data_IF_692671886966
#
_entry.id   IF_692671886966
#
_cell.length_a   1.000
_cell.length_b   1.000
_cell.length_c   1.000
_cell.angle_alpha   90.00
_cell.angle_beta   90.00
_cell.angle_gamma   90.00
#
_symmetry.space_group_name_H-M   'P 1'
#
loop_
_entity.id
_entity.type
_entity.pdbx_description
1 polymer ?
#
# COMPACT_ATOMS: atom_id res chain seq x y z
N UNK A 1 -38.48 25.79 23.60
CA UNK A 1 -37.02 26.47 23.53
C UNK A 1 -36.34 25.77 23.58
N UNK A 2 -34.82 25.96 22.32
CA UNK A 2 -33.72 25.07 22.53
C UNK A 2 -33.49 23.33 22.36
N UNK A 3 -33.61 22.98 21.15
CA UNK A 3 -32.91 21.82 20.62
C UNK A 3 -31.16 22.48 20.64
N UNK A 4 -30.23 21.87 21.64
CA UNK A 4 -29.00 22.00 21.74
C UNK A 4 -28.06 20.41 20.70
N UNK A 5 -28.50 20.71 19.90
CA UNK A 5 -27.67 19.97 19.28
C UNK A 5 -25.88 20.66 19.43
N UNK A 6 -25.44 19.74 19.97
CA UNK A 6 -23.94 19.47 20.08
C UNK A 6 -23.32 19.31 18.87
N UNK A 7 -22.85 20.11 18.19
CA UNK A 7 -21.72 19.75 17.20
C UNK A 7 -20.77 19.82 17.55
N UNK A 8 -20.24 18.61 17.83
CA UNK A 8 -18.67 19.13 18.37
C UNK A 8 -17.52 18.83 16.85
N UNK A 9 -16.79 19.89 16.85
CA UNK A 9 -16.27 19.99 15.59
C UNK A 9 -15.33 18.35 15.58
N UNK A 10 -15.71 17.93 14.53
CA UNK A 10 -14.68 16.42 14.21
C UNK A 10 -12.99 16.64 14.20
N UNK A 11 -12.54 16.62 15.21
CA UNK A 11 -11.05 16.64 15.25
C UNK A 11 -10.48 15.30 14.73
N UNK A 12 -9.49 15.81 13.90
CA UNK A 12 -8.99 14.86 13.44
C UNK A 12 -7.56 14.47 13.91
N UNK A 13 -7.15 13.70 14.64
CA UNK A 13 -5.85 13.08 15.47
C UNK A 13 -5.16 12.40 14.69
N UNK A 14 -3.91 12.77 14.59
CA UNK A 14 -2.82 12.03 13.80
C UNK A 14 -2.42 11.07 14.88
N UNK A 15 -2.66 9.53 14.21
CA UNK A 15 -2.30 8.31 15.17
C UNK A 15 -0.43 8.22 15.52
N UNK A 16 0.34 9.32 14.78
CA UNK A 16 1.53 9.03 14.58
C UNK A 16 2.63 10.19 16.09
N UNK A 17 1.73 10.84 16.04
CA UNK A 17 2.24 12.42 16.92
C UNK A 17 1.02 12.81 17.44
N UNK A 18 -0.11 12.40 18.15
CA UNK A 18 -1.16 13.35 18.29
C UNK A 18 -1.44 14.66 18.25
N UNK A 19 -1.12 15.12 17.30
CA UNK A 19 -1.13 16.72 16.62
C UNK A 19 -3.13 16.32 15.92
N UNK A 20 -3.94 17.72 16.07
CA UNK A 20 -4.60 17.37 15.19
C UNK A 20 -4.91 18.51 15.05
N UNK A 21 -6.23 18.44 14.16
CA UNK A 21 -6.26 19.03 12.61
C UNK A 21 -7.59 19.26 12.60
N UNK A 22 -8.40 20.19 11.86
CA UNK A 22 -9.95 20.58 11.77
C UNK A 22 -10.34 19.82 10.66
N UNK A 23 -9.58 19.29 9.83
CA UNK A 23 -9.91 18.59 8.87
C UNK A 23 -9.23 17.39 8.43
N UNK A 24 -9.87 16.02 7.75
CA UNK A 24 -8.65 14.85 7.33
C UNK A 24 -8.04 15.39 6.33
N UNK A 25 -8.60 16.25 5.36
CA UNK A 25 -7.23 16.33 4.27
C UNK A 25 -5.93 17.50 4.64
N UNK A 26 -6.08 18.17 5.97
CA UNK A 26 -5.16 18.73 6.84
C UNK A 26 -4.37 17.91 7.39
N UNK A 27 -5.02 16.29 8.01
CA UNK A 27 -4.09 15.53 8.36
C UNK A 27 -3.50 14.71 7.35
N UNK A 28 -4.08 14.52 6.62
CA UNK A 28 -3.50 13.79 5.27
C UNK A 28 -1.90 14.21 5.03
N UNK A 29 -2.49 15.74 4.47
CA UNK A 29 -1.11 16.58 4.16
C UNK A 29 -0.07 16.21 5.31
N UNK A 30 -0.35 16.40 6.45
CA UNK A 30 0.23 16.44 7.78
C UNK A 30 1.27 14.98 7.49
N UNK A 31 0.34 13.60 7.95
CA UNK A 31 1.03 12.55 7.43
C UNK A 31 2.13 12.35 6.38
N UNK A 32 1.75 13.08 5.16
CA UNK A 32 2.60 13.22 4.33
C UNK A 32 3.74 13.60 4.04
N UNK A 33 3.93 14.51 4.52
CA UNK A 33 4.82 15.82 4.73
C UNK A 33 5.97 15.52 6.21
N UNK A 34 5.64 14.74 6.89
CA UNK A 34 5.83 14.79 8.69
C UNK A 34 6.23 13.26 8.78
N UNK A 35 5.26 12.09 8.25
CA UNK A 35 5.51 10.64 7.81
C UNK A 35 5.71 10.38 7.28
N UNK A 36 6.46 10.50 6.20
CA UNK A 36 6.29 10.13 4.36
C UNK A 36 6.77 8.51 4.36
N UNK A 37 7.30 8.03 5.81
CA UNK A 37 8.15 6.94 5.72
C UNK A 37 7.59 5.80 6.69
N UNK A 38 6.68 6.20 7.12
CA UNK A 38 6.01 5.75 8.39
C UNK A 38 5.94 4.15 8.13
N UNK A 39 6.69 3.30 8.82
CA UNK A 39 6.16 2.04 9.02
C UNK A 39 5.60 1.37 9.93
N UNK A 40 5.05 2.21 10.94
CA UNK A 40 4.48 1.91 12.02
C UNK A 40 2.54 1.10 11.44
N UNK A 41 2.24 0.15 11.96
CA UNK A 41 1.34 0.01 11.91
C UNK A 41 0.34 -0.55 13.04
N UNK A 42 -0.82 0.18 13.68
CA UNK A 42 -1.13 0.27 14.99
C UNK A 42 -1.47 -1.63 15.35
N UNK A 43 -2.58 -2.01 14.34
CA UNK A 43 -3.16 -3.18 14.88
C UNK A 43 -1.97 -4.12 14.05
N UNK A 44 -0.76 -4.10 14.29
CA UNK A 44 0.46 -5.36 13.99
C UNK A 44 0.50 -6.10 14.32
N UNK A 45 0.13 -6.26 15.66
CA UNK A 45 0.17 -7.54 16.02
C UNK A 45 -0.91 -8.49 16.21
N UNK A 46 -2.00 -7.91 15.78
CA UNK A 46 -3.24 -8.55 14.88
C UNK A 46 -2.92 -9.49 13.93
N UNK A 47 -2.64 -9.16 13.21
CA UNK A 47 -2.01 -9.57 11.82
C UNK A 47 -1.45 -11.35 12.02
N UNK A 48 -2.48 -12.37 11.88
CA UNK A 48 -1.61 -13.61 11.68
C UNK A 48 -0.55 -13.93 10.67
N UNK A 49 0.09 -14.43 11.06
CA UNK A 49 1.28 -15.45 9.88
C UNK A 49 0.27 -16.21 9.17
N UNK A 50 0.23 -15.82 7.56
CA UNK A 50 -0.47 -16.42 6.87
C UNK A 50 -0.24 -17.93 6.45
N UNK A 51 -0.93 -18.75 6.17
CA UNK A 51 -0.51 -19.94 5.87
C UNK A 51 0.24 -20.14 4.53
N UNK A 52 1.37 -20.93 3.82
CA UNK A 52 1.79 -20.71 2.89
C UNK A 52 0.86 -21.33 1.67
N UNK A 53 -0.06 -21.79 1.69
CA UNK A 53 -1.32 -21.98 0.71
C UNK A 53 -1.89 -20.69 0.31
N UNK A 54 -2.55 -19.72 1.47
CA UNK A 54 -2.66 -18.55 1.05
C UNK A 54 -1.49 -18.01 0.59
N UNK A 55 -0.94 -17.59 0.99
CA UNK A 55 0.43 -17.23 0.23
C UNK A 55 1.11 -17.21 -1.32
N UNK A 56 0.66 -18.69 -1.86
CA UNK A 56 1.17 -18.93 -2.98
C UNK A 56 -0.19 -18.37 -4.11
N UNK A 57 -1.16 -18.52 -3.49
CA UNK A 57 -2.52 -18.19 -4.00
C UNK A 57 -2.69 -16.35 -4.17
N UNK A 58 -1.99 -15.80 -3.15
CA UNK A 58 -1.84 -14.54 -2.97
C UNK A 58 -0.99 -13.98 -4.00
N UNK A 59 -0.04 -14.85 -4.28
CA UNK A 59 1.01 -14.42 -5.08
C UNK A 59 0.82 -14.71 -6.76
N UNK A 60 0.52 -15.66 -6.89
CA UNK A 60 -0.56 -16.51 -8.44
C UNK A 60 -1.19 -15.35 -9.25
N UNK A 61 -2.67 -14.70 -7.89
CA UNK A 61 -3.49 -13.71 -7.89
C UNK A 61 -2.73 -12.57 -8.41
N UNK A 62 -1.58 -12.04 -7.59
CA UNK A 62 -1.00 -10.58 -7.64
C UNK A 62 -0.45 -10.28 -9.23
N UNK A 63 0.17 -12.02 -9.54
CA UNK A 63 1.22 -11.95 -11.27
C UNK A 63 0.20 -11.67 -11.87
N UNK A 64 -1.29 -12.44 -11.89
CA UNK A 64 -1.97 -11.79 -13.12
C UNK A 64 -3.14 -10.61 -12.97
N UNK A 65 -3.37 -10.03 -11.84
CA UNK A 65 -3.48 -8.73 -11.59
C UNK A 65 -2.52 -7.65 -12.33
N UNK A 66 -1.38 -7.79 -12.13
CA UNK A 66 -0.16 -7.01 -12.78
C UNK A 66 0.16 -7.41 -14.13
N UNK A 67 -0.08 -8.51 -14.60
CA UNK A 67 0.05 -9.17 -16.44
C UNK A 67 -1.11 -8.28 -16.81
N UNK A 68 -2.19 -8.19 -16.62
CA UNK A 68 -3.28 -7.41 -17.32
C UNK A 68 -3.33 -6.25 -17.05
N UNK A 69 -2.76 -5.36 -16.10
CA UNK A 69 -2.18 -3.73 -16.23
C UNK A 69 -0.84 -3.38 -16.63
N UNK A 70 0.03 -4.34 -16.81
CA UNK A 70 1.21 -3.94 -17.37
C UNK A 70 1.35 -4.20 -19.22
N UNK A 71 0.52 -5.04 -19.60
CA UNK A 71 0.39 -5.53 -20.86
C UNK A 71 0.50 -3.92 -22.14
N UNK A 72 -0.30 -3.54 -21.92
CA UNK A 72 -0.52 -2.08 -22.47
C UNK A 72 0.16 -0.74 -21.71
N UNK A 73 1.00 -0.83 -21.03
CA UNK A 73 1.52 0.36 -20.26
C UNK A 73 3.06 0.43 -20.45
N UNK A 74 2.86 2.21 -20.86
CA UNK A 74 4.02 3.16 -21.11
C UNK A 74 3.82 3.92 -19.77
N UNK A 75 5.24 3.95 -19.13
CA UNK A 75 5.75 4.89 -17.99
C UNK A 75 5.33 4.61 -16.51
N UNK A 76 5.38 5.20 -15.91
CA UNK A 76 5.29 4.97 -14.05
C UNK A 76 3.74 4.48 -13.72
N UNK A 77 3.15 3.38 -13.24
CA UNK A 77 1.73 3.38 -13.23
C UNK A 77 2.01 2.78 -11.54
N UNK A 78 0.47 3.96 -10.87
CA UNK A 78 0.01 2.73 -9.93
C UNK A 78 -0.59 1.65 -9.84
N UNK A 79 -0.63 1.12 -8.80
CA UNK A 79 -1.49 -0.60 -8.89
C UNK A 79 -1.87 -0.55 -7.68
N UNK A 80 -3.27 -0.01 -7.23
CA UNK A 80 -3.75 -0.27 -6.49
C UNK A 80 -4.75 -1.87 -6.48
N UNK A 81 -4.74 -2.51 -5.53
CA UNK A 81 -5.50 -3.50 -5.29
C UNK A 81 -5.99 -3.82 -4.30
N UNK A 82 -7.35 -4.12 -4.65
CA UNK A 82 -8.56 -3.98 -2.89
C UNK A 82 -8.63 -5.53 -3.08
N UNK A 83 -9.10 -5.30 -1.85
CA UNK A 83 -9.97 -6.96 -1.62
C UNK A 83 -9.32 -8.52 -1.24
N UNK A 84 -8.01 -8.05 -0.49
CA UNK A 84 -7.00 -9.28 -0.48
C UNK A 84 -6.90 -9.39 1.27
N UNK A 85 -6.49 -10.48 2.05
CA UNK A 85 -6.19 -10.43 3.25
C UNK A 85 -4.60 -9.68 4.00
N UNK A 86 -5.52 -8.69 4.57
CA UNK A 86 -4.10 -7.46 4.79
C UNK A 86 -2.67 -7.88 5.05
N UNK A 87 -2.71 -9.46 5.85
CA UNK A 87 -1.90 -9.66 6.80
C UNK A 87 -0.68 -10.67 5.72
N UNK A 88 -1.21 -11.11 4.53
CA UNK A 88 -0.80 -11.44 3.21
C UNK A 88 0.18 -10.52 2.76
N UNK A 89 -0.56 -9.31 2.57
CA UNK A 89 -0.06 -7.95 1.69
C UNK A 89 1.58 -7.64 2.93
N UNK A 90 1.43 -7.06 4.28
CA UNK A 90 1.93 -7.18 5.39
C UNK A 90 3.06 -8.32 5.69
N UNK A 91 3.04 -9.31 5.74
CA UNK A 91 4.37 -10.66 5.64
C UNK A 91 5.06 -10.24 4.12
N UNK A 92 4.56 -10.16 2.83
CA UNK A 92 5.11 -9.92 1.94
C UNK A 92 6.25 -8.66 1.54
N UNK A 93 5.22 -8.29 2.10
CA UNK A 93 6.08 -6.07 1.64
C UNK A 93 6.47 -5.54 2.79
N UNK A 94 6.61 -5.62 4.17
CA UNK A 94 7.03 -4.72 5.52
C UNK A 94 8.60 -4.81 5.70
N UNK A 95 9.20 -5.62 4.56
CA UNK A 95 10.69 -5.42 4.78
C UNK A 95 11.16 -4.68 4.02
N UNK A 96 10.28 -4.40 3.19
CA UNK A 96 10.68 -3.75 1.86
C UNK A 96 11.15 -1.89 1.83
N UNK A 97 12.08 -1.86 1.51
CA UNK A 97 13.20 0.11 1.78
C UNK A 97 12.07 0.85 1.70
N UNK A 98 11.21 1.02 0.68
CA UNK A 98 9.48 1.79 0.50
C UNK A 98 8.31 1.73 0.81
N UNK A 99 8.47 0.27 1.49
CA UNK A 99 7.40 0.24 2.36
C UNK A 99 6.83 0.86 3.40
N UNK A 100 5.21 1.42 3.31
CA UNK A 100 5.15 2.87 4.45
C UNK A 100 3.32 2.58 4.75
N UNK A 101 2.87 2.72 5.26
CA UNK A 101 1.87 2.80 6.04
C UNK A 101 0.91 3.85 6.71
N UNK A 102 0.04 4.66 6.00
CA UNK A 102 -0.54 5.90 6.42
C UNK A 102 -1.56 5.12 6.85
N UNK A 103 -1.98 5.91 8.27
CA UNK A 103 -2.86 5.64 9.39
C UNK A 103 -4.29 6.34 8.85
N UNK A 104 -4.56 7.26 8.66
CA UNK A 104 -5.23 7.75 8.52
C UNK A 104 -5.72 7.57 7.53
N UNK A 105 -5.54 6.85 6.20
CA UNK A 105 -6.02 6.76 5.04
C UNK A 105 -6.20 4.84 5.13
N UNK A 106 -5.38 4.66 6.33
CA UNK A 106 -5.47 3.12 6.28
C UNK A 106 -5.41 2.06 4.92
N UNK A 107 -3.65 2.68 4.89
CA UNK A 107 -3.31 3.02 3.69
C UNK A 107 -1.59 1.99 3.54
N UNK A 108 -1.57 0.89 2.67
CA UNK A 108 -0.43 0.38 2.88
C UNK A 108 0.38 0.58 1.23
N UNK A 109 1.53 1.33 1.10
CA UNK A 109 2.58 1.90 -0.12
C UNK A 109 3.99 0.79 -0.12
N UNK A 110 3.90 0.72 -1.46
CA UNK A 110 5.59 0.11 -1.47
C UNK A 110 6.03 0.61 -3.26
N UNK A 111 6.83 1.28 -3.31
CA UNK A 111 7.60 1.55 -4.57
C UNK A 111 8.50 0.46 -4.94
N UNK A 112 8.62 0.20 -6.16
CA UNK A 112 9.37 -0.60 -6.88
C UNK A 112 9.94 -0.28 -8.32
N UNK A 113 10.85 0.54 -8.78
CA UNK A 113 11.82 1.04 -9.43
C UNK A 113 12.52 0.76 -10.31
N UNK A 114 12.80 0.87 -11.69
CA UNK A 114 13.56 0.15 -12.74
C UNK A 114 13.43 -1.37 -12.54
N UNK A 115 14.66 -2.12 -13.25
CA UNK A 115 14.95 -3.62 -13.84
C UNK A 115 14.90 -4.18 -12.36
N UNK A 116 16.17 -3.33 -11.14
CA UNK A 116 16.11 -3.97 -9.76
C UNK A 116 14.38 -3.51 -8.97
N UNK A 117 13.70 -2.95 -9.42
CA UNK A 117 12.15 -3.03 -8.75
C UNK A 117 11.81 -4.10 -8.58
N UNK A 118 12.09 -4.55 -10.83
CA UNK A 118 11.00 -5.65 -11.36
C UNK A 118 11.54 -7.05 -10.94
N UNK A 119 12.89 -7.03 -10.83
CA UNK A 119 13.60 -8.06 -10.11
C UNK A 119 13.24 -8.21 -8.50
N UNK A 120 13.26 -7.42 -7.72
CA UNK A 120 13.20 -7.72 -6.58
C UNK A 120 11.67 -7.87 -6.06
N UNK A 121 10.17 -7.67 -7.42
CA UNK A 121 9.05 -8.10 -7.30
C UNK A 121 8.69 -9.42 -7.98
N UNK A 122 9.86 -10.04 -8.40
CA UNK A 122 9.77 -11.93 -8.73
C UNK A 122 10.02 -12.42 -7.59
N UNK A 123 10.63 -11.97 -7.02
CA UNK A 123 11.63 -12.27 -5.72
C UNK A 123 10.02 -12.61 -5.20
N UNK A 124 9.92 -11.50 -4.76
CA UNK A 124 8.53 -11.65 -3.51
C UNK A 124 7.50 -12.16 -4.11
N UNK A 125 7.08 -12.21 -5.13
CA UNK A 125 6.41 -12.79 -5.73
C UNK A 125 6.48 -15.03 -6.09
N UNK A 126 7.71 -14.59 -5.91
CA UNK A 126 7.61 -16.62 -6.15
C UNK A 126 7.75 -16.30 -7.89
N UNK A 127 8.45 -15.83 -8.85
CA UNK A 127 7.71 -16.11 -10.22
C UNK A 127 8.97 -15.88 -10.85
N UNK A 128 9.48 -17.09 -11.35
CA UNK A 128 10.90 -17.31 -12.68
C UNK A 128 10.49 -16.69 -13.72
N UNK A 129 9.07 -16.73 -14.02
CA UNK A 129 8.64 -16.70 -15.66
C UNK A 129 7.94 -15.56 -15.94
N UNK A 130 8.28 -14.57 -15.57
CA UNK A 130 7.88 -13.24 -16.05
C UNK A 130 8.04 -12.55 -17.46
N UNK A 131 7.37 -13.31 -18.34
CA UNK A 131 7.80 -12.69 -19.58
C UNK A 131 6.76 -11.57 -19.93
N UNK A 132 7.44 -10.51 -20.14
CA UNK A 132 6.91 -9.78 -20.80
C UNK A 132 7.63 -9.53 -21.87
N UNK A 133 7.63 -9.12 -23.56
CA UNK A 133 8.02 -8.66 -24.51
C UNK A 133 8.28 -7.85 -24.15
N UNK A 134 10.01 -7.67 -23.63
CA UNK A 134 11.37 -6.48 -23.66
C UNK A 134 10.95 -5.53 -24.40
N UNK A 135 10.97 -4.51 -24.64
CA UNK A 135 11.34 -2.64 -25.04
C UNK A 135 11.96 -2.23 -24.10
N UNK A 136 13.43 -2.02 -24.77
CA UNK A 136 14.47 -1.80 -24.13
C UNK A 136 14.64 -0.39 -23.06
N UNK A 137 13.88 0.32 -22.99
CA UNK A 137 13.96 1.90 -22.55
C UNK A 137 13.08 2.21 -21.30
N UNK A 138 11.86 1.40 -20.54
CA UNK A 138 11.27 2.24 -19.62
C UNK A 138 12.02 1.26 -18.30
N UNK A 139 11.61 2.42 -17.04
CA UNK A 139 12.18 1.84 -15.63
C UNK A 139 10.47 2.09 -15.12
N UNK A 140 10.01 0.97 -14.00
CA UNK A 140 8.80 0.83 -13.62
C UNK A 140 8.96 1.36 -12.05
N UNK A 141 8.27 2.12 -12.39
CA UNK A 141 7.73 2.62 -10.77
C UNK A 141 5.70 1.74 -10.30
N UNK A 142 5.95 0.82 -9.50
CA UNK A 142 4.80 0.85 -8.67
C UNK A 142 4.43 1.46 -7.82
N UNK A 143 3.05 1.75 -7.66
CA UNK A 143 2.53 2.36 -6.27
C UNK A 143 1.35 1.58 -5.49
N UNK A 144 1.13 1.15 -4.37
CA UNK A 144 -0.36 0.71 -4.29
C UNK A 144 -0.81 1.49 -3.37
N UNK A 145 -2.59 1.69 -3.72
CA UNK A 145 -3.51 2.11 -2.76
C UNK A 145 -4.37 1.46 -2.30
N UNK A 146 -4.63 1.41 -1.18
CA UNK A 146 -6.31 0.93 0.26
C UNK A 146 -7.01 1.50 0.32
N UNK A 147 -8.10 0.83 -0.35
CA UNK A 147 -9.48 1.67 0.62
C UNK A 147 -10.08 0.47 1.21
N UNK A 148 -10.29 0.79 2.18
CA UNK A 148 -11.13 -0.03 3.16
C UNK A 148 -13.17 0.70 3.19
N UNK A 149 -13.21 -0.29 2.93
CA UNK A 149 -15.00 0.30 3.20
C UNK A 149 -15.25 -0.20 4.66
#
# INVERSE_FOLDING_TARGET
MSNTNMNTPSIYECLLCHQKFSSISLLLRHEKSKHNDNKFIPHRNSLYLPPPELIIQYQNAFIIHIKKRLEHSIGSKSLSIDALPETIFVHLFEYEPTFRYSPAQREYYCEFQGKDGEERLKQILNCEYWNFQQDKTTGYGLNFNWYLF
#
